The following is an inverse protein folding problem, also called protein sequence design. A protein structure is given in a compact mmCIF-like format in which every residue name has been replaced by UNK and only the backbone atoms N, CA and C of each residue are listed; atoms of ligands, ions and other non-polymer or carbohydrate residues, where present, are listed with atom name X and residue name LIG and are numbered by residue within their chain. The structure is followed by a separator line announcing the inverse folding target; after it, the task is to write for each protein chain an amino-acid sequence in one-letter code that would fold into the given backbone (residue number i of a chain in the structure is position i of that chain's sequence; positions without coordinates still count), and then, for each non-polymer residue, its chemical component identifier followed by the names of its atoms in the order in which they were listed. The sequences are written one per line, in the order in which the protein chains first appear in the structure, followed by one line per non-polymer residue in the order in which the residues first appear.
data_IF_499393164079
#
_entry.id   IF_499393164079
#
_cell.length_a   1.000
_cell.length_b   1.000
_cell.length_c   1.000
_cell.angle_alpha   90.00
_cell.angle_beta   90.00
_cell.angle_gamma   90.00
#
_symmetry.space_group_name_H-M   'P 1'
#
loop_
_entity.id
_entity.type
_entity.pdbx_description
1 polymer ?
#
# COMPACT_ATOMS: atom_id res chain seq x y z
N UNK A 1 -25.90 20.36 -37.86
CA UNK A 1 -24.99 19.76 -38.65
C UNK A 1 -23.42 19.97 -38.49
N UNK A 2 -22.97 21.35 -38.79
CA UNK A 2 -21.46 22.13 -38.17
C UNK A 2 -21.25 21.72 -37.07
N UNK A 3 -22.69 22.21 -35.61
CA UNK A 3 -21.70 22.17 -34.40
C UNK A 3 -21.47 20.75 -34.07
N UNK A 4 -22.32 20.07 -34.64
CA UNK A 4 -22.02 18.37 -33.96
C UNK A 4 -20.91 17.82 -34.58
N UNK A 5 -20.29 17.98 -35.70
CA UNK A 5 -18.58 17.36 -36.31
C UNK A 5 -17.84 18.13 -35.82
N UNK A 6 -18.09 19.71 -34.76
CA UNK A 6 -16.85 20.24 -34.48
C UNK A 6 -16.89 19.81 -33.00
N UNK A 7 -18.07 19.07 -32.39
CA UNK A 7 -18.05 18.70 -30.72
C UNK A 7 -17.23 17.40 -30.72
N UNK A 8 -17.46 16.89 -31.96
CA UNK A 8 -17.01 15.28 -32.28
C UNK A 8 -15.84 15.44 -32.59
N UNK A 9 -14.82 16.21 -33.29
CA UNK A 9 -13.79 16.75 -33.66
C UNK A 9 -12.80 16.76 -32.34
N UNK A 10 -13.32 17.66 -31.53
CA UNK A 10 -13.10 18.22 -30.33
C UNK A 10 -12.80 16.74 -29.38
N UNK A 11 -13.59 16.26 -29.04
CA UNK A 11 -13.87 15.10 -28.15
C UNK A 11 -13.21 13.79 -28.78
N UNK A 12 -12.92 13.80 -30.08
CA UNK A 12 -11.77 12.59 -30.88
C UNK A 12 -10.81 12.92 -30.36
N UNK A 13 -10.00 14.37 -30.79
CA UNK A 13 -8.71 14.94 -30.41
C UNK A 13 -8.22 14.90 -28.98
N UNK A 14 -9.09 15.18 -28.13
CA UNK A 14 -9.56 15.44 -26.66
C UNK A 14 -8.79 14.06 -25.91
N UNK A 15 -9.87 13.15 -26.35
CA UNK A 15 -9.21 11.28 -26.27
C UNK A 15 -8.21 11.16 -26.90
N UNK A 16 -7.24 11.11 -27.92
CA UNK A 16 -6.51 11.18 -28.51
C UNK A 16 -5.22 11.50 -27.88
N UNK A 17 -5.31 12.73 -27.77
CA UNK A 17 -4.51 13.00 -26.80
C UNK A 17 -4.05 12.72 -25.16
N UNK A 18 -5.06 12.00 -24.50
CA UNK A 18 -5.08 11.28 -23.53
C UNK A 18 -4.22 10.15 -23.62
N UNK A 19 -4.00 9.43 -25.05
CA UNK A 19 -3.49 8.13 -25.01
C UNK A 19 -2.19 8.15 -24.65
N UNK A 20 -1.26 8.74 -24.82
CA UNK A 20 -0.18 8.54 -24.37
C UNK A 20 0.22 9.14 -22.72
N UNK A 21 -0.53 10.15 -22.19
CA UNK A 21 -0.25 10.22 -20.56
C UNK A 21 -1.09 9.11 -20.29
N UNK A 22 -1.93 8.01 -20.45
CA UNK A 22 -2.47 7.39 -20.13
C UNK A 22 -1.55 5.91 -19.92
N UNK A 23 -0.82 5.71 -20.66
CA UNK A 23 -0.12 4.74 -21.10
C UNK A 23 1.22 4.80 -20.44
N UNK A 24 1.38 6.07 -20.62
CA UNK A 24 3.09 6.28 -19.42
C UNK A 24 2.53 6.03 -17.85
N UNK A 25 1.23 6.70 -17.63
CA UNK A 25 0.63 6.46 -16.05
C UNK A 25 0.78 4.68 -15.58
N UNK A 26 0.49 4.09 -16.85
CA UNK A 26 0.28 2.52 -16.79
C UNK A 26 1.72 1.94 -17.06
N UNK A 27 2.18 2.21 -17.49
CA UNK A 27 3.79 1.66 -17.26
C UNK A 27 4.25 1.69 -15.78
N UNK A 28 4.31 3.74 -15.72
CA UNK A 28 4.37 3.78 -14.10
C UNK A 28 4.32 2.96 -13.31
N UNK A 29 2.76 2.76 -13.10
CA UNK A 29 1.98 1.53 -12.71
C UNK A 29 2.27 0.25 -12.34
N UNK A 30 2.68 0.20 -13.52
CA UNK A 30 3.84 -1.61 -13.84
C UNK A 30 4.67 -1.63 -12.64
N UNK A 31 5.95 -0.32 -12.98
CA UNK A 31 6.61 -0.61 -12.68
C UNK A 31 6.80 -0.37 -10.82
N UNK A 32 5.68 0.78 -10.37
CA UNK A 32 5.54 0.31 -8.97
C UNK A 32 4.98 -1.19 -8.53
N UNK A 33 3.65 -1.53 -8.91
CA UNK A 33 3.52 -2.92 -8.98
C UNK A 33 4.99 -3.81 -9.15
N UNK A 34 5.58 -4.03 -9.40
CA UNK A 34 7.04 -4.94 -9.26
C UNK A 34 7.97 -4.00 -8.45
N UNK A 35 8.50 -3.05 -8.00
CA UNK A 35 8.91 -2.42 -6.77
C UNK A 35 8.10 -2.52 -5.51
N UNK A 36 6.80 -3.05 -5.34
CA UNK A 36 5.96 -3.17 -4.24
C UNK A 36 6.12 -4.79 -3.85
N UNK A 37 6.03 -5.45 -4.76
CA UNK A 37 6.49 -6.87 -4.87
C UNK A 37 7.77 -7.40 -4.02
N UNK A 38 9.02 -6.45 -4.80
CA UNK A 38 10.43 -6.51 -4.16
C UNK A 38 10.26 -6.11 -2.74
N UNK A 39 9.21 -5.26 -2.41
CA UNK A 39 9.74 -4.57 -0.98
C UNK A 39 8.59 -5.72 -0.10
N UNK A 40 7.64 -6.19 -0.55
CA UNK A 40 7.19 -7.25 0.32
C UNK A 40 8.00 -8.69 0.31
N UNK A 41 8.45 -8.78 -0.74
CA UNK A 41 9.48 -10.35 -0.51
C UNK A 41 10.54 -9.81 0.77
N UNK A 42 11.01 -8.34 0.36
CA UNK A 42 11.80 -8.12 1.44
C UNK A 42 11.20 -7.85 3.09
N UNK A 43 10.28 -7.81 2.64
CA UNK A 43 9.60 -7.73 4.52
C UNK A 43 8.94 -9.05 4.86
N UNK A 44 8.65 -10.12 4.14
CA UNK A 44 8.42 -11.11 3.97
C UNK A 44 9.75 -11.50 4.90
N UNK A 45 10.37 -11.86 3.68
CA UNK A 45 11.95 -12.79 4.32
C UNK A 45 12.15 -12.01 5.60
N UNK A 46 12.17 -10.82 6.01
CA UNK A 46 12.80 -10.07 7.58
C UNK A 46 11.80 -10.49 8.42
N UNK A 47 10.56 -11.25 8.24
CA UNK A 47 9.67 -11.46 9.33
C UNK A 47 9.38 -12.07 10.17
N UNK A 48 10.20 -11.78 11.39
CA UNK A 48 10.09 -12.94 12.21
C UNK A 48 9.22 -12.62 13.49
N UNK A 49 8.08 -13.50 13.68
CA UNK A 49 7.10 -13.02 14.98
C UNK A 49 7.31 -14.19 16.17
N UNK A 50 7.54 -13.65 16.88
CA UNK A 50 8.06 -14.23 18.24
C UNK A 50 6.93 -14.31 19.60
N UNK A 51 5.82 -14.74 19.35
CA UNK A 51 4.54 -14.66 19.95
C UNK A 51 5.09 -14.60 21.51
N UNK A 52 6.04 -15.55 21.89
CA UNK A 52 6.06 -16.27 23.11
C UNK A 52 7.29 -15.20 23.89
N UNK A 53 8.50 -14.59 22.74
CA UNK A 53 8.75 -13.36 23.40
C UNK A 53 8.11 -12.46 23.69
N UNK A 54 7.30 -11.48 22.78
CA UNK A 54 5.99 -10.58 23.14
C UNK A 54 5.75 -10.94 24.46
N UNK A 55 4.88 -11.93 25.19
CA UNK A 55 4.52 -12.13 25.91
C UNK A 55 5.24 -12.27 27.00
N UNK A 56 6.73 -12.50 27.05
CA UNK A 56 7.40 -12.50 28.40
C UNK A 56 7.75 -11.24 28.54
N UNK A 57 8.33 -10.30 27.42
CA UNK A 57 8.45 -8.90 27.73
C UNK A 57 7.75 -8.12 28.15
N UNK A 58 5.98 -8.64 27.74
CA UNK A 58 4.79 -7.54 28.45
C UNK A 58 4.46 -7.56 29.72
N UNK A 59 3.70 -8.93 29.83
CA UNK A 59 4.53 -9.21 31.60
C UNK A 59 5.65 -9.04 32.11
N UNK A 60 6.64 -8.84 31.68
CA UNK A 60 7.74 -8.30 32.68
C UNK A 60 7.81 -6.63 32.31
N UNK A 61 7.29 -5.99 31.42
CA UNK A 61 7.07 -4.45 31.88
C UNK A 61 6.27 -4.25 32.72
N UNK A 62 5.09 -4.96 32.45
CA UNK A 62 3.92 -4.64 33.83
C UNK A 62 4.08 -4.73 35.12
N UNK A 63 5.48 -5.80 35.55
CA UNK A 63 5.73 -6.25 36.46
C UNK A 63 6.60 -4.87 37.29
N UNK A 64 7.63 -4.07 36.18
CA UNK A 64 8.42 -3.35 36.45
C UNK A 64 7.63 -2.05 36.50
N UNK A 65 6.77 -1.66 35.75
CA UNK A 65 5.83 -0.22 35.81
C UNK A 65 4.91 -0.45 37.18
N UNK A 66 4.74 -1.76 37.40
CA UNK A 66 3.56 -1.65 38.85
C UNK A 66 4.46 -1.75 39.99
N UNK A 67 6.31 -2.17 39.30
CA UNK A 67 6.90 -1.97 40.98
C UNK A 67 7.60 -0.16 40.63
N UNK A 68 6.95 1.00 39.76
CA UNK A 68 7.41 2.30 39.40
C UNK A 68 8.92 2.28 39.18
N UNK A 69 9.58 1.07 38.27
CA UNK A 69 10.66 0.64 37.98
C UNK A 69 10.90 0.88 36.19
N UNK A 70 10.53 2.60 35.94
CA UNK A 70 10.45 2.85 34.41
C UNK A 70 11.57 2.51 34.04
N UNK A 71 12.94 2.85 34.04
CA UNK A 71 13.91 2.43 33.95
C UNK A 71 14.25 1.34 32.95
N UNK A 72 13.85 0.14 34.24
CA UNK A 72 13.91 -1.26 34.03
C UNK A 72 12.75 -1.97 32.96
N UNK A 73 11.40 -1.16 32.98
CA UNK A 73 10.50 -1.23 31.54
C UNK A 73 10.88 -0.76 30.35
N UNK A 74 11.62 -0.10 30.23
CA UNK A 74 12.10 1.07 28.92
C UNK A 74 13.07 -0.51 28.29
N UNK A 75 14.22 -0.43 29.62
CA UNK A 75 15.33 -1.33 29.10
C UNK A 75 14.67 -2.62 28.67
N UNK A 76 13.40 -3.43 28.83
CA UNK A 76 12.95 -4.83 28.30
C UNK A 76 12.39 -4.44 27.17
N UNK A 77 11.87 -3.40 26.69
CA UNK A 77 11.26 -2.92 25.80
C UNK A 77 12.20 -2.64 24.64
N UNK A 78 13.34 -2.29 24.68
CA UNK A 78 14.48 -2.33 23.69
C UNK A 78 15.27 -2.89 23.56
N UNK A 79 14.90 -4.14 24.32
CA UNK A 79 15.06 -6.04 24.55
C UNK A 79 14.74 -6.53 23.07
N UNK A 80 13.45 -5.99 22.81
CA UNK A 80 12.14 -7.06 22.26
C UNK A 80 12.79 -6.98 20.47
N UNK A 81 12.63 -8.24 20.61
CA UNK A 81 13.01 -8.60 18.41
C UNK A 81 11.82 -9.16 18.49
N UNK A 82 11.05 -8.07 17.10
CA UNK A 82 10.19 -8.60 16.84
C UNK A 82 10.44 -8.19 15.43
N UNK A 83 9.24 -8.10 14.63
CA UNK A 83 9.22 -7.35 13.22
C UNK A 83 9.34 -5.72 13.66
N UNK A 84 9.87 -5.51 12.35
CA UNK A 84 10.76 -4.21 12.27
C UNK A 84 9.62 -2.85 13.01
N UNK A 85 8.21 -2.80 12.77
CA UNK A 85 7.69 -2.32 13.34
C UNK A 85 7.01 -2.16 15.08
N UNK A 86 6.75 -3.61 15.26
CA UNK A 86 6.78 -3.70 16.75
C UNK A 86 7.94 -3.06 17.31
N UNK A 87 9.09 -3.56 17.10
CA UNK A 87 10.25 -3.30 17.10
C UNK A 87 10.65 -1.52 17.64
N UNK A 88 10.57 -0.93 16.44
CA UNK A 88 10.57 0.76 16.45
C UNK A 88 9.28 1.04 17.36
N UNK A 89 8.34 0.42 17.68
CA UNK A 89 7.20 1.18 18.37
C UNK A 89 7.92 0.77 20.01
N UNK A 90 7.97 -0.36 20.14
CA UNK A 90 8.69 -0.60 21.55
C UNK A 90 10.02 0.30 21.87
N UNK A 91 10.81 0.15 21.43
CA UNK A 91 11.22 1.68 21.41
C UNK A 91 11.47 2.79 21.56
N UNK A 92 10.71 3.32 20.79
CA UNK A 92 9.81 4.87 21.32
C UNK A 92 9.01 5.11 21.72
N UNK A 93 8.06 3.96 22.53
CA UNK A 93 7.33 3.59 23.40
C UNK A 93 8.24 3.57 24.76
N UNK A 94 9.29 2.98 25.02
CA UNK A 94 10.46 2.80 26.13
C UNK A 94 11.22 4.06 26.60
N UNK A 95 11.27 5.14 25.52
CA UNK A 95 11.75 6.49 25.34
C UNK A 95 10.36 7.18 26.19
N UNK A 96 9.36 7.32 25.47
CA UNK A 96 8.47 7.97 26.30
C UNK A 96 7.72 8.04 27.30
N UNK A 97 8.40 6.30 27.90
CA UNK A 97 8.39 5.90 29.56
C UNK A 97 9.33 6.53 30.55
N UNK A 98 10.44 6.71 30.13
CA UNK A 98 11.57 7.03 30.93
C UNK A 98 10.73 8.88 31.05
N UNK A 99 10.21 9.34 30.22
CA UNK A 99 9.96 10.45 29.92
C UNK A 99 8.59 11.04 31.34
N UNK A 100 8.16 10.08 32.01
CA UNK A 100 7.11 9.57 32.39
C UNK A 100 5.55 10.39 31.82
N UNK A 101 5.33 9.79 30.69
CA UNK A 101 4.32 10.40 30.42
C UNK A 101 3.93 8.98 29.14
N UNK A 102 2.93 9.03 30.08
CA UNK A 102 2.05 7.78 29.75
C UNK A 102 1.18 8.17 28.54
N UNK A 103 0.39 8.88 28.78
CA UNK A 103 -0.77 9.49 27.78
C UNK A 103 -0.26 9.84 26.56
N UNK A 104 1.70 10.01 26.62
CA UNK A 104 2.19 9.99 24.63
C UNK A 104 2.47 8.61 24.71
N UNK A 105 1.78 7.59 25.00
CA UNK A 105 2.18 6.30 24.60
C UNK A 105 0.62 5.89 23.42
N UNK A 106 -0.64 6.10 23.92
CA UNK A 106 -1.76 5.85 23.22
C UNK A 106 -1.50 6.68 21.81
N UNK A 107 -1.28 8.02 22.22
CA UNK A 107 -1.19 8.70 21.04
C UNK A 107 -0.03 8.25 20.09
N UNK A 108 1.18 7.69 20.62
CA UNK A 108 1.92 6.92 19.47
C UNK A 108 1.70 5.51 19.12
N UNK A 109 0.58 4.92 19.74
CA UNK A 109 -0.24 3.86 18.82
C UNK A 109 -1.06 4.58 17.90
N UNK A 110 -1.84 5.35 18.26
CA UNK A 110 -2.54 5.77 16.93
C UNK A 110 -1.76 6.31 15.90
N UNK A 111 -0.47 6.73 16.29
CA UNK A 111 0.12 7.31 14.79
C UNK A 111 0.84 6.23 14.05
N UNK A 112 1.15 5.07 14.40
CA UNK A 112 1.60 3.83 13.72
C UNK A 112 0.73 3.27 12.72
N UNK A 113 -0.98 3.66 13.89
CA UNK A 113 -2.31 2.46 12.95
C UNK A 113 -2.44 3.65 11.76
N UNK A 114 -2.30 4.57 11.97
CA UNK A 114 -2.13 5.88 10.70
C UNK A 114 -1.16 5.57 9.55
N UNK A 115 0.32 5.80 10.38
CA UNK A 115 1.26 4.63 9.51
C UNK A 115 0.72 3.52 8.25
N UNK A 116 0.11 2.35 9.52
CA UNK A 116 -0.01 1.35 8.70
C UNK A 116 -1.11 1.46 7.65
N UNK A 117 -2.52 2.06 8.03
CA UNK A 117 -2.98 2.19 6.82
C UNK A 117 -2.78 3.29 6.17
N UNK A 118 -1.98 4.69 6.03
CA UNK A 118 -1.75 4.91 4.27
C UNK A 118 -0.92 3.66 3.98
N UNK A 119 0.38 2.95 4.03
CA UNK A 119 0.56 2.11 3.45
C UNK A 119 -0.42 1.05 2.90
N UNK A 120 -1.32 1.07 3.41
CA UNK A 120 -2.71 0.00 2.64
C UNK A 120 -3.14 0.68 1.61
N UNK A 121 -3.45 1.95 1.97
CA UNK A 121 -3.84 2.95 0.66
C UNK A 121 -3.42 3.12 -0.66
N UNK A 122 -2.24 2.84 -0.31
CA UNK A 122 -0.88 3.13 -1.51
C UNK A 122 -1.35 2.06 -2.36
N UNK A 123 -1.18 1.30 -1.77
CA UNK A 123 -1.74 -0.58 -2.56
C UNK A 123 -3.01 -0.72 -3.10
N UNK A 124 -4.37 -0.32 -2.31
CA UNK A 124 -5.07 -0.28 -2.78
C UNK A 124 -5.49 0.47 -3.57
N UNK A 125 -4.95 1.87 -3.57
CA UNK A 125 -5.06 2.57 -5.12
C UNK A 125 -4.40 1.86 -6.31
N UNK A 126 -3.58 1.38 -6.48
CA UNK A 126 -2.61 0.64 -7.30
C UNK A 126 -3.37 -0.32 -7.99
N UNK A 127 -4.39 -1.22 -6.68
CA UNK A 127 -5.21 -2.05 -7.13
C UNK A 127 -6.53 -2.16 -7.92
N UNK A 128 -6.81 -0.37 -8.10
CA UNK A 128 -8.08 0.15 -8.47
C UNK A 128 -7.67 1.01 -9.69
N UNK A 129 -6.46 1.73 -9.54
CA UNK A 129 -6.36 2.38 -10.41
C UNK A 129 -5.70 1.72 -11.99
N UNK A 130 -4.73 0.91 -11.76
CA UNK A 130 -4.13 0.01 -12.80
C UNK A 130 -4.96 -0.54 -13.80
N UNK A 131 -6.11 -1.36 -13.28
CA UNK A 131 -7.04 -1.75 -14.28
C UNK A 131 -7.79 -0.87 -14.93
N UNK A 132 -8.50 0.53 -14.56
CA UNK A 132 -8.92 1.31 -15.00
C UNK A 132 -7.89 2.06 -16.09
N UNK A 133 -6.86 2.47 -15.26
CA UNK A 133 -5.83 3.30 -16.47
C UNK A 133 -5.59 1.97 -18.04
N UNK A 134 -5.75 0.61 -17.78
CA UNK A 134 -5.78 -0.72 -18.63
C UNK A 134 -6.95 -0.77 -19.52
N UNK A 135 -7.95 -0.45 -19.10
CA UNK A 135 -9.38 -0.28 -19.94
C UNK A 135 -9.51 1.38 -20.72
N UNK A 136 -8.67 2.08 -20.19
CA UNK A 136 -8.81 3.32 -20.94
C UNK A 136 -7.79 3.06 -22.13
N UNK A 137 -6.87 2.28 -21.90
CA UNK A 137 -6.02 2.07 -22.41
C UNK A 137 -6.40 1.37 -24.11
N UNK A 138 -7.22 0.81 -23.40
CA UNK A 138 -8.31 -0.33 -25.25
C UNK A 138 -9.18 0.93 -25.64
N UNK A 139 -9.92 1.99 -24.75
CA UNK A 139 -11.15 2.36 -25.01
C UNK A 139 -10.86 3.75 -26.21
N UNK A 140 -9.44 3.97 -25.93
CA UNK A 140 -8.82 5.11 -27.16
C UNK A 140 -8.42 4.90 -28.02
N UNK A 141 -7.74 3.51 -28.19
CA UNK A 141 -6.77 2.90 -29.63
C UNK A 141 -8.51 2.83 -30.60
N UNK A 142 -9.47 2.35 -29.86
CA UNK A 142 -10.53 1.71 -30.72
C UNK A 142 -11.05 2.44 -31.65
N UNK A 143 -11.30 4.10 -31.22
CA UNK A 143 -11.83 4.86 -32.88
C UNK A 143 -10.78 4.71 -33.36
N UNK A 144 -9.35 4.97 -33.22
CA UNK A 144 -8.50 5.12 -34.62
C UNK A 144 -8.72 3.58 -35.53
N UNK A 145 -8.76 2.69 -34.81
CA UNK A 145 -8.35 1.04 -34.90
C UNK A 145 -9.63 0.93 -36.31
N UNK A 146 -10.86 1.11 -36.09
CA UNK A 146 -12.25 1.26 -36.35
C UNK A 146 -12.56 2.51 -37.82
N UNK A 147 -11.98 3.23 -37.68
CA UNK A 147 -11.66 4.11 -39.02
C UNK A 147 -10.71 3.97 -39.47
N UNK A 148 -9.46 2.77 -39.46
CA UNK A 148 -8.59 2.52 -40.42
C UNK A 148 -9.13 1.08 -41.49
N UNK A 149 -10.35 0.24 -40.19
CA UNK A 149 -10.85 -0.34 -41.10
C UNK A 149 -11.72 -0.33 -41.95
N UNK A 150 -12.81 0.77 -41.67
CA UNK A 150 -13.82 1.49 -42.64
C UNK A 150 -12.73 1.76 -44.26
N UNK A 151 -11.49 2.27 -43.60
CA UNK A 151 -10.73 2.84 -44.90
C UNK A 151 -9.58 1.68 -45.75
N UNK A 152 -10.17 -0.03 -44.84
CA UNK A 152 -9.15 -0.88 -45.39
C UNK A 152 -7.80 -0.80 -44.80
N UNK A 153 -7.01 0.05 -44.05
CA UNK A 153 -6.15 -0.17 -43.20
C UNK A 153 -6.03 -1.39 -42.43
N UNK A 154 -5.91 -2.72 -42.95
CA UNK A 154 -5.28 -3.24 -41.73
C UNK A 154 -4.79 -3.31 -41.00
N UNK A 155 -3.07 -2.50 -41.73
CA UNK A 155 -1.99 -2.43 -40.82
C UNK A 155 -2.51 -1.32 -39.58
N UNK A 156 -2.83 -0.19 -39.61
CA UNK A 156 -3.21 0.07 -38.59
C UNK A 156 -4.60 -0.12 -37.91
N UNK A 157 -5.16 -0.49 -38.18
CA UNK A 157 -6.09 -1.92 -37.36
C UNK A 157 -5.32 -2.31 -36.51
N UNK A 158 -4.72 -3.66 -36.88
CA UNK A 158 -3.46 -4.64 -35.92
C UNK A 158 -2.44 -3.67 -34.87
N UNK A 159 -2.17 -2.63 -35.72
CA UNK A 159 -1.18 -2.08 -34.39
C UNK A 159 -2.22 -1.19 -33.27
N UNK A 160 -2.96 -0.65 -33.58
CA UNK A 160 -3.88 0.00 -32.37
C UNK A 160 -4.46 -0.67 -31.56
N UNK A 161 -4.86 -2.36 -32.11
CA UNK A 161 -5.60 -3.41 -31.36
C UNK A 161 -4.45 -4.18 -30.32
N UNK A 162 -2.79 -4.27 -30.83
CA UNK A 162 -2.25 -4.48 -30.11
C UNK A 162 -1.46 -3.71 -29.14
N UNK A 163 -1.15 -2.73 -28.76
CA UNK A 163 -1.54 -1.59 -28.11
C UNK A 163 -2.78 -1.64 -27.18
N UNK A 164 -3.93 -2.08 -27.63
CA UNK A 164 -4.81 -1.86 -26.98
C UNK A 164 -4.69 -3.32 -25.80
N UNK A 165 -4.71 -4.56 -26.43
CA UNK A 165 -4.58 -5.51 -25.50
C UNK A 165 -3.84 -5.84 -24.59
N UNK A 166 -2.36 -4.98 -25.06
CA UNK A 166 -0.76 -4.92 -23.94
C UNK A 166 -1.37 -4.14 -22.99
N UNK A 167 -1.93 -3.16 -23.00
CA UNK A 167 -2.11 -1.99 -21.87
C UNK A 167 -3.46 -2.51 -20.69
N UNK A 168 -4.26 -4.02 -21.53
CA UNK A 168 -5.12 -4.35 -20.87
C UNK A 168 -4.25 -5.35 -20.01
N UNK A 169 -3.93 -6.31 -20.51
CA UNK A 169 -3.15 -7.76 -19.36
C UNK A 169 -1.99 -6.54 -18.70
N UNK A 170 -1.11 -5.33 -18.78
CA UNK A 170 -0.58 -4.87 -17.80
C UNK A 170 -1.21 -4.17 -16.56
N UNK A 171 -2.39 -3.46 -17.24
CA UNK A 171 -3.11 -2.83 -16.09
C UNK A 171 -3.88 -3.72 -15.15
N UNK A 172 -4.41 -5.35 -15.78
CA UNK A 172 -4.78 -6.15 -14.69
C UNK A 172 -3.59 -6.92 -14.19
N UNK A 173 -2.59 -7.24 -14.68
CA UNK A 173 -1.45 -7.53 -13.99
C UNK A 173 -1.15 -6.64 -12.78
N UNK A 174 -1.21 -5.30 -12.92
CA UNK A 174 -0.58 -4.50 -12.28
C UNK A 174 -1.89 -4.06 -11.02
N UNK A 175 -2.75 -4.55 -11.08
CA UNK A 175 -4.19 -4.50 -10.44
C UNK A 175 -4.08 -5.58 -9.66
N UNK A 176 -3.70 -6.41 -10.03
CA UNK A 176 -3.95 -8.15 -9.22
C UNK A 176 -2.61 -7.83 -8.15
N UNK A 177 -1.75 -7.84 -9.01
CA UNK A 177 -0.32 -7.48 -8.03
C UNK A 177 -1.01 -6.62 -6.74
N UNK A 178 -1.52 -5.30 -7.22
CA UNK A 178 -1.64 -4.41 -5.58
C UNK A 178 -2.65 -5.11 -4.97
N UNK A 179 -4.01 -6.04 -5.37
CA UNK A 179 -4.82 -6.49 -4.71
C UNK A 179 -4.32 -7.55 -3.79
N UNK A 180 -2.99 -8.50 -4.24
CA UNK A 180 -3.09 -9.29 -3.43
C UNK A 180 -2.04 -8.72 -2.90
N UNK A 181 -1.35 -7.66 -2.51
CA UNK A 181 -0.38 -7.48 -1.77
C UNK A 181 -0.98 -6.85 -0.46
N UNK A 182 -2.06 -5.99 -0.68
CA UNK A 182 -2.97 -5.15 -0.07
C UNK A 182 -3.54 -6.48 1.24
N UNK A 183 -4.41 -7.64 0.61
CA UNK A 183 -5.09 -8.85 1.28
C UNK A 183 -4.12 -9.20 2.33
N UNK A 184 -2.41 -9.48 1.48
CA UNK A 184 -1.44 -10.04 2.59
C UNK A 184 -1.32 -9.20 3.48
N UNK A 185 -0.45 -8.07 3.24
CA UNK A 185 -0.47 -6.72 4.72
C UNK A 185 -1.62 -6.09 5.27
N UNK A 186 -2.63 -6.35 4.90
CA UNK A 186 -3.83 -6.52 5.87
C UNK A 186 -4.21 -7.28 6.77
N UNK A 187 -3.49 -8.64 6.85
CA UNK A 187 -3.45 -9.61 7.95
C UNK A 187 -2.60 -8.97 8.40
N UNK A 188 -1.41 -8.90 8.37
CA UNK A 188 -0.14 -8.36 9.07
C UNK A 188 -0.43 -7.37 9.91
N UNK A 189 -0.67 -6.08 9.27
CA UNK A 189 -0.91 -5.29 9.94
C UNK A 189 -1.93 -5.28 11.42
N UNK A 190 -2.87 -6.28 11.08
CA UNK A 190 -3.36 -6.24 11.96
C UNK A 190 -3.48 -7.21 13.15
N UNK A 191 -2.05 -8.16 12.71
CA UNK A 191 -2.01 -8.66 13.83
C UNK A 191 -0.74 -7.71 14.37
N UNK A 192 0.20 -7.05 13.72
CA UNK A 192 1.25 -6.16 14.59
C UNK A 192 0.54 -5.14 14.97
N UNK A 193 -0.48 -4.66 14.66
CA UNK A 193 -1.68 -3.43 15.93
C UNK A 193 -2.06 -4.37 16.88
N UNK A 194 -2.14 -5.78 16.81
CA UNK A 194 -2.98 -6.46 18.71
C UNK A 194 -1.66 -6.24 19.01
N UNK A 195 -0.35 -6.85 18.74
CA UNK A 195 0.74 -6.98 19.29
C UNK A 195 1.16 -5.59 19.79
N UNK A 196 1.02 -4.65 19.46
CA UNK A 196 1.26 -2.98 19.79
C UNK A 196 0.13 -2.77 20.73
N UNK A 197 -1.29 -3.13 20.66
CA UNK A 197 -2.08 -3.19 21.85
C UNK A 197 -2.12 -3.29 23.30
N UNK A 198 -1.36 -5.02 22.47
CA UNK A 198 -1.27 -5.58 24.07
C UNK A 198 0.07 -5.19 24.91
N UNK A 199 1.20 -4.48 24.36
CA UNK A 199 2.23 -3.52 24.44
C UNK A 199 2.10 -2.47 25.43
N UNK A 200 0.79 -1.38 24.56
CA UNK A 200 0.10 -0.46 25.75
C UNK A 200 -0.32 -0.52 26.91
N UNK A 201 -0.81 -1.77 26.79
CA UNK A 201 -2.12 -2.57 27.84
C UNK A 201 -1.20 -2.75 28.96
N UNK A 202 -0.48 -3.53 28.62
CA UNK A 202 0.99 -4.23 29.45
C UNK A 202 1.58 -2.36 30.13
N UNK A 203 1.78 -1.75 29.61
CA UNK A 203 2.17 -0.39 30.35
C UNK A 203 1.28 0.75 31.23
N UNK A 204 -0.02 0.46 31.32
CA UNK A 204 -0.69 0.65 32.50
C UNK A 204 -1.43 2.14 31.80
N UNK A 205 -1.39 1.96 30.41
CA UNK A 205 -2.39 3.59 29.91
C UNK A 205 -4.22 3.44 29.97
N UNK A 206 -4.61 2.47 30.16
CA UNK A 206 -5.87 1.93 31.13
C UNK A 206 -6.05 2.10 32.45
N UNK A 207 -5.48 2.51 33.68
CA UNK A 207 -5.74 3.18 34.85
C UNK A 207 -6.51 4.56 35.27
#
# INVERSE_FOLDING_TARGET
MAIDSFLFQLMYTASAALLYPVVILLLLAVATSLGLIGEFISEYAKRHRNVRELEKVGRSVQESVKASSLDNAAEKLHSLDQNQLVTSFAKDAGDYLKQNSVSSIDWLSEEYEVRMTKRLEQTKILSTVAPMLGLMGTLIPLGPALIGLAQGDILQLANNLMIAFATTVLGLFAGVVGYVLTLIRKRWYWQDMADIDYLVDSMGSEQ
#
